data_IF_717612720608
#
_entry.id   IF_717612720608
#
_cell.length_a   1.000
_cell.length_b   1.000
_cell.length_c   1.000
_cell.angle_alpha   90.00
_cell.angle_beta   90.00
_cell.angle_gamma   90.00
#
_symmetry.space_group_name_H-M   'P 1'
#
loop_
_entity.id
_entity.type
_entity.pdbx_description
1 polymer ?
#
# COMPACT_ATOMS: atom_id res chain seq x y z
N UNK A 1 -15.46 9.20 44.31
CA UNK A 1 -15.30 7.85 43.30
C UNK A 1 -13.97 6.90 44.23
N UNK A 2 -13.04 7.29 43.25
CA UNK A 2 -11.64 6.79 43.15
C UNK A 2 -11.37 6.14 44.39
N UNK A 3 -11.34 6.42 46.01
CA UNK A 3 -11.03 6.44 46.90
C UNK A 3 -12.02 4.99 47.71
N UNK A 4 -13.37 5.03 47.24
CA UNK A 4 -14.22 4.18 47.84
C UNK A 4 -14.00 2.39 46.75
N UNK A 5 -13.43 2.72 45.43
CA UNK A 5 -12.85 1.59 45.20
C UNK A 5 -12.25 0.94 45.42
N UNK A 6 -10.74 1.58 45.62
CA UNK A 6 -9.70 1.40 46.31
C UNK A 6 -9.66 0.83 47.88
N UNK A 7 -10.33 1.27 48.56
CA UNK A 7 -11.06 0.74 49.67
C UNK A 7 -11.70 -0.49 49.74
N UNK A 8 -12.76 -0.70 48.84
CA UNK A 8 -13.52 -1.55 48.44
C UNK A 8 -12.44 -2.82 48.01
N UNK A 9 -11.98 -2.71 47.00
CA UNK A 9 -10.26 -3.45 46.68
C UNK A 9 -9.45 -4.17 47.85
N UNK A 10 -8.84 -3.31 48.73
CA UNK A 10 -8.28 -3.56 49.52
C UNK A 10 -9.13 -4.42 50.58
N UNK A 11 -10.52 -4.58 51.03
CA UNK A 11 -10.74 -4.64 52.14
C UNK A 11 -11.57 -6.43 51.60
N UNK A 12 -11.60 -6.33 50.57
CA UNK A 12 -12.49 -7.59 49.22
C UNK A 12 -10.85 -8.46 48.88
N UNK A 13 -10.13 -8.91 49.35
CA UNK A 13 -8.91 -9.23 48.82
C UNK A 13 -8.84 -10.73 47.90
N UNK A 14 -10.07 -11.18 47.57
CA UNK A 14 -10.95 -12.22 46.66
C UNK A 14 -10.98 -11.81 45.41
N UNK A 15 -11.76 -10.49 45.48
CA UNK A 15 -12.70 -9.86 44.31
C UNK A 15 -11.25 -9.15 43.67
N UNK A 16 -10.21 -8.44 44.39
CA UNK A 16 -9.00 -7.84 43.42
C UNK A 16 -7.95 -9.00 43.03
N UNK A 17 -7.64 -10.08 43.22
CA UNK A 17 -7.05 -11.34 42.99
C UNK A 17 -8.08 -12.02 41.32
N UNK A 18 -9.33 -11.74 41.48
CA UNK A 18 -10.13 -12.53 40.41
C UNK A 18 -10.14 -11.62 39.49
N UNK A 19 -10.19 -10.67 39.95
CA UNK A 19 -10.09 -9.52 38.64
C UNK A 19 -8.41 -9.52 38.47
N UNK A 20 -7.77 -9.25 38.68
CA UNK A 20 -5.94 -9.71 38.29
C UNK A 20 -6.27 -10.66 37.45
N UNK A 21 -6.17 -11.48 37.86
CA UNK A 21 -6.34 -13.43 37.42
C UNK A 21 -7.31 -12.90 35.66
N UNK A 22 -7.91 -12.08 35.73
CA UNK A 22 -9.11 -11.93 34.66
C UNK A 22 -8.31 -10.88 33.55
N UNK A 23 -7.80 -9.85 34.14
CA UNK A 23 -6.66 -9.38 33.06
C UNK A 23 -5.69 -9.43 32.85
N UNK A 24 -5.06 -10.60 33.41
CA UNK A 24 -4.05 -11.50 32.63
C UNK A 24 -4.42 -12.45 31.81
N UNK A 25 -5.44 -13.04 31.85
CA UNK A 25 -5.73 -13.53 31.15
C UNK A 25 -6.56 -13.15 29.60
N UNK A 26 -6.80 -11.82 29.89
CA UNK A 26 -7.75 -10.97 28.75
C UNK A 26 -6.47 -10.61 27.87
N UNK A 27 -5.27 -9.92 28.69
CA UNK A 27 -3.76 -9.67 28.49
C UNK A 27 -3.05 -10.49 27.49
N UNK A 28 -3.15 -12.14 28.07
CA UNK A 28 -2.70 -13.15 27.16
C UNK A 28 -3.15 -13.34 26.22
N UNK A 29 -4.55 -13.54 25.78
CA UNK A 29 -5.49 -13.52 24.55
C UNK A 29 -4.99 -12.37 23.33
N UNK A 30 -4.55 -11.46 24.05
CA UNK A 30 -4.78 -10.15 23.23
C UNK A 30 -3.01 -9.94 23.11
N UNK A 31 -2.28 -10.66 23.79
CA UNK A 31 -1.07 -10.45 23.00
C UNK A 31 -0.44 -10.33 21.79
N UNK A 32 0.46 -9.48 21.34
CA UNK A 32 0.95 -9.10 20.13
C UNK A 32 1.95 -10.44 19.58
N UNK A 33 1.92 -11.79 20.67
CA UNK A 33 2.66 -12.63 20.35
C UNK A 33 1.71 -13.82 19.50
N UNK A 34 2.45 -14.49 18.55
CA UNK A 34 1.46 -15.80 18.36
C UNK A 34 1.96 -17.04 18.81
N UNK A 35 1.28 -16.72 20.20
CA UNK A 35 0.87 -17.75 21.20
C UNK A 35 0.08 -18.96 21.06
N UNK A 36 0.63 -19.85 20.62
CA UNK A 36 -0.69 -21.64 20.83
C UNK A 36 -0.98 -21.01 22.44
N UNK A 37 -2.26 -20.83 22.94
CA UNK A 37 -3.19 -20.71 24.27
C UNK A 37 -3.59 -21.90 24.13
N UNK A 38 -3.65 -22.92 23.13
CA UNK A 38 -4.41 -23.91 23.36
C UNK A 38 -5.74 -24.10 23.44
N UNK A 39 -6.77 -24.10 24.40
CA UNK A 39 -8.23 -23.75 23.91
C UNK A 39 -8.58 -22.48 24.10
N UNK A 40 -7.77 -21.42 24.93
CA UNK A 40 -8.56 -20.09 24.64
C UNK A 40 -8.54 -19.50 23.68
N UNK A 41 -9.00 -18.87 22.96
CA UNK A 41 -9.01 -17.86 21.37
C UNK A 41 -8.12 -17.12 21.69
N UNK A 42 -7.10 -17.21 20.76
CA UNK A 42 -6.36 -16.28 20.12
C UNK A 42 -6.62 -15.21 18.81
N UNK A 43 -7.06 -13.98 19.36
CA UNK A 43 -6.89 -12.70 18.71
C UNK A 43 -5.81 -12.10 19.39
N UNK A 44 -4.48 -12.17 19.09
CA UNK A 44 -3.43 -11.09 18.57
C UNK A 44 -3.92 -9.95 18.73
N UNK A 45 -3.39 -8.85 19.01
CA UNK A 45 -3.39 -7.67 18.14
C UNK A 45 -2.32 -7.36 16.99
N UNK A 46 -2.93 -6.99 16.08
CA UNK A 46 -1.90 -6.70 15.09
C UNK A 46 -0.79 -5.48 15.19
N UNK A 47 0.43 -6.17 15.54
CA UNK A 47 1.33 -4.90 15.74
C UNK A 47 2.83 -4.87 14.95
N UNK A 48 2.19 -4.13 13.79
CA UNK A 48 3.54 -4.10 12.60
C UNK A 48 4.64 -2.59 13.30
N UNK A 49 5.80 -3.41 12.83
CA UNK A 49 6.86 -2.48 13.17
C UNK A 49 6.30 -1.07 12.53
N UNK A 50 5.78 -1.06 11.07
CA UNK A 50 5.35 0.14 10.46
C UNK A 50 4.05 0.32 10.49
N UNK A 51 3.35 0.54 11.15
CA UNK A 51 1.70 0.27 10.49
C UNK A 51 1.30 1.18 9.28
N UNK A 52 0.79 0.45 8.61
CA UNK A 52 0.25 0.45 7.08
C UNK A 52 -0.85 2.06 7.69
N UNK A 53 -0.90 3.36 8.40
CA UNK A 53 -1.88 4.10 8.16
C UNK A 53 -2.44 4.59 7.14
N UNK A 54 -1.56 4.40 6.06
CA UNK A 54 -1.53 5.05 4.39
C UNK A 54 -3.50 4.43 4.20
N UNK A 55 -4.18 5.27 3.39
CA UNK A 55 -5.50 4.93 2.64
C UNK A 55 -5.33 3.68 2.04
N UNK A 56 -6.20 2.69 1.53
CA UNK A 56 -6.16 1.60 1.12
C UNK A 56 -6.12 2.34 -0.41
N UNK A 57 -5.15 3.02 -1.09
CA UNK A 57 -4.92 3.20 -2.54
C UNK A 57 -4.51 2.55 -2.99
N UNK A 58 -5.15 2.32 -4.64
CA UNK A 58 -4.71 1.85 -6.16
C UNK A 58 -4.55 2.73 -6.96
N UNK A 59 -3.34 2.64 -8.06
CA UNK A 59 -2.93 2.90 -9.17
C UNK A 59 -3.60 2.55 -10.28
N UNK A 60 -4.32 3.33 -11.17
CA UNK A 60 -4.32 2.81 -12.69
C UNK A 60 -3.44 3.37 -13.66
N UNK A 61 -2.75 3.12 -14.23
CA UNK A 61 -2.00 4.58 -15.25
C UNK A 61 -2.10 3.64 -16.63
N UNK A 62 -2.17 4.77 -17.54
CA UNK A 62 -2.01 4.44 -18.79
C UNK A 62 -1.53 5.53 -19.63
N UNK A 63 -1.15 4.40 -20.70
CA UNK A 63 0.37 5.39 -21.54
C UNK A 63 -0.12 5.88 -22.85
N UNK A 64 -0.05 6.71 -24.02
CA UNK A 64 -0.77 7.09 -24.75
C UNK A 64 0.36 8.13 -25.65
N UNK A 65 1.43 7.92 -26.07
CA UNK A 65 2.68 8.37 -26.26
C UNK A 65 2.23 9.58 -27.59
N UNK A 66 2.76 10.50 -27.38
CA UNK A 66 2.50 11.91 -28.53
C UNK A 66 0.84 12.56 -28.19
N UNK A 67 0.16 12.13 -27.43
CA UNK A 67 -0.78 12.84 -27.46
C UNK A 67 -1.41 14.22 -26.15
N UNK A 68 -2.00 15.06 -26.58
CA UNK A 68 -2.23 15.89 -25.47
C UNK A 68 -3.06 15.74 -24.48
N UNK A 69 -3.03 16.53 -23.23
CA UNK A 69 -3.51 16.30 -22.13
C UNK A 69 -5.61 16.16 -22.23
N UNK A 70 -5.64 17.02 -22.97
CA UNK A 70 -7.31 16.61 -23.37
C UNK A 70 -7.50 15.67 -23.80
N UNK A 71 -7.17 15.23 -24.99
CA UNK A 71 -7.07 13.58 -25.72
C UNK A 71 -7.02 12.88 -24.85
N UNK A 72 -5.89 12.66 -23.86
CA UNK A 72 -5.87 11.33 -22.60
C UNK A 72 -7.24 11.95 -21.79
N UNK A 73 -7.14 13.09 -21.42
CA UNK A 73 -8.82 13.15 -20.49
C UNK A 73 -9.65 12.65 -21.27
N UNK A 74 -10.38 12.92 -22.68
CA UNK A 74 -11.70 13.08 -23.27
C UNK A 74 -11.63 11.10 -23.25
N UNK A 75 -10.61 10.52 -23.84
CA UNK A 75 -10.57 9.61 -24.83
C UNK A 75 -10.08 7.75 -23.85
N UNK A 76 -9.39 8.38 -22.88
CA UNK A 76 -8.74 7.47 -21.53
C UNK A 76 -8.71 7.72 -20.03
N UNK A 77 -8.97 9.06 -19.60
CA UNK A 77 -8.74 9.22 -18.00
C UNK A 77 -10.20 9.21 -17.89
N UNK A 78 -11.56 9.75 -18.60
CA UNK A 78 -13.16 10.65 -18.34
C UNK A 78 -13.44 8.52 -18.05
N UNK A 79 -13.77 7.94 -19.32
CA UNK A 79 -14.30 6.84 -19.80
C UNK A 79 -13.80 5.86 -18.54
N UNK A 80 -12.22 5.35 -18.53
CA UNK A 80 -11.90 4.59 -17.35
C UNK A 80 -12.21 5.36 -15.94
N UNK A 81 -12.27 6.14 -15.45
CA UNK A 81 -13.06 6.93 -14.29
C UNK A 81 -13.95 6.44 -14.04
N UNK A 82 -15.03 6.69 -15.12
CA UNK A 82 -16.71 6.23 -15.02
C UNK A 82 -16.60 4.63 -14.84
N UNK A 83 -15.98 3.94 -15.44
CA UNK A 83 -16.06 2.51 -15.96
C UNK A 83 -15.74 2.13 -14.11
N UNK A 84 -14.69 2.33 -13.39
CA UNK A 84 -14.33 2.43 -11.85
C UNK A 84 -14.91 2.27 -10.65
N UNK A 85 -15.56 3.70 -10.99
CA UNK A 85 -16.79 4.03 -10.08
C UNK A 85 -17.78 2.82 -9.84
N UNK A 86 -18.12 2.23 -11.21
CA UNK A 86 -19.06 0.97 -10.51
C UNK A 86 -18.08 0.43 -9.35
N UNK A 87 -16.95 0.01 -9.15
CA UNK A 87 -16.16 -1.30 -8.46
C UNK A 87 -17.46 -0.68 -7.07
N UNK A 88 -17.34 -1.99 -6.22
CA UNK A 88 -17.96 -1.65 -4.77
C UNK A 88 -16.87 -1.77 -3.72
N UNK A 89 -17.26 -0.71 -3.03
CA UNK A 89 -16.15 -0.31 -1.67
C UNK A 89 -15.18 0.94 -2.10
N UNK A 90 -15.22 1.58 -3.43
CA UNK A 90 -14.89 2.59 -3.32
C UNK A 90 -14.91 4.32 -2.90
N UNK A 91 -14.68 5.06 -2.34
CA UNK A 91 -14.70 6.04 -1.34
C UNK A 91 -14.78 7.06 -2.42
N UNK A 92 -13.31 7.25 -3.04
CA UNK A 92 -13.11 8.11 -3.75
C UNK A 92 -12.35 7.97 -5.01
N UNK A 93 -12.22 8.51 -6.27
CA UNK A 93 -11.40 8.52 -7.08
C UNK A 93 -10.83 9.74 -8.06
N UNK A 94 -9.63 9.83 -7.93
CA UNK A 94 -9.03 11.63 -8.46
C UNK A 94 -8.18 10.96 -9.46
N UNK A 95 -8.26 11.33 -10.53
CA UNK A 95 -7.18 11.19 -11.58
C UNK A 95 -6.61 12.62 -12.18
N UNK A 96 -5.27 12.22 -13.23
CA UNK A 96 -4.76 13.30 -13.30
C UNK A 96 -4.35 13.25 -15.31
N UNK A 97 -4.39 13.71 -15.95
CA UNK A 97 -4.44 13.96 -17.29
C UNK A 97 -3.03 14.28 -17.65
N UNK A 98 -2.04 14.06 -17.99
CA UNK A 98 -0.74 14.53 -18.70
C UNK A 98 -0.30 14.43 -20.14
N UNK A 99 0.89 15.07 -20.59
CA UNK A 99 1.15 14.89 -21.50
C UNK A 99 1.62 12.93 -21.84
N UNK A 100 1.08 12.26 -22.95
CA UNK A 100 0.93 11.15 -23.18
C UNK A 100 0.84 10.19 -21.80
N UNK A 101 0.23 10.45 -21.14
CA UNK A 101 0.30 9.70 -19.28
C UNK A 101 -1.21 10.27 -18.91
N UNK A 102 -2.09 8.84 -18.25
CA UNK A 102 -3.52 9.16 -17.60
C UNK A 102 -2.97 8.43 -16.39
N UNK A 103 -3.26 9.10 -15.07
CA UNK A 103 -2.97 8.48 -13.50
C UNK A 103 -4.50 8.52 -13.20
N UNK A 104 -4.67 7.47 -12.85
CA UNK A 104 -6.00 6.97 -11.79
C UNK A 104 -5.42 6.54 -10.01
N UNK A 105 -5.80 7.53 -9.43
CA UNK A 105 -5.62 6.94 -8.07
C UNK A 105 -7.54 6.57 -7.34
N UNK A 106 -7.39 5.44 -7.01
CA UNK A 106 -8.85 4.71 -6.31
C UNK A 106 -8.37 4.44 -5.22
N UNK A 107 -9.50 5.35 -4.08
CA UNK A 107 -9.32 5.22 -2.33
C UNK A 107 -10.63 4.37 -2.52
N UNK A 108 -10.31 3.15 -1.48
CA UNK A 108 -10.91 2.24 -0.94
C UNK A 108 -11.57 2.39 0.63
N UNK A 109 -12.37 1.96 1.07
CA UNK A 109 -13.17 1.83 2.49
C UNK A 109 -12.08 1.00 2.84
N UNK A 110 -11.76 1.39 4.33
CA UNK A 110 -10.67 1.07 4.86
C UNK A 110 -11.07 -0.39 5.32
N UNK A 111 -12.54 -1.09 5.26
CA UNK A 111 -12.62 -2.09 5.74
C UNK A 111 -12.75 -3.15 4.46
N UNK A 112 -11.97 -2.89 3.65
CA UNK A 112 -11.61 -3.41 1.92
C UNK A 112 -9.71 -3.74 2.35
N UNK A 113 -9.91 -5.50 2.19
CA UNK A 113 -8.71 -5.77 2.16
C UNK A 113 -7.60 -5.44 0.77
N UNK A 114 -6.52 -4.85 1.06
CA UNK A 114 -5.79 -4.07 0.36
C UNK A 114 -5.90 -4.93 -1.07
N UNK A 115 -4.90 -6.37 -1.65
CA UNK A 115 -5.63 -7.42 -2.13
C UNK A 115 -6.83 -7.55 -3.16
N UNK A 116 -7.84 -7.42 -1.91
CA UNK A 116 -9.26 -7.76 -2.60
C UNK A 116 -9.77 -6.46 -3.31
N UNK A 117 -9.05 -5.28 -3.19
CA UNK A 117 -9.07 -3.81 -3.77
C UNK A 117 -8.42 -4.16 -4.82
N UNK A 118 -7.17 -4.56 -5.15
CA UNK A 118 -6.43 -5.03 -6.59
C UNK A 118 -6.92 -5.77 -7.14
N UNK A 119 -7.99 -7.06 -7.29
CA UNK A 119 -7.88 -7.63 -7.76
C UNK A 119 -9.52 -7.50 -8.11
N UNK A 120 -10.11 -6.96 -7.94
CA UNK A 120 -11.66 -6.32 -8.14
C UNK A 120 -11.05 -4.59 -9.53
N UNK A 121 -10.17 -4.34 -8.73
CA UNK A 121 -9.86 -3.52 -9.89
C UNK A 121 -9.42 -4.34 -11.59
N UNK A 122 -8.43 -5.43 -11.34
CA UNK A 122 -8.22 -5.85 -12.56
C UNK A 122 -9.45 -7.29 -12.63
N UNK A 123 -10.41 -7.56 -12.25
CA UNK A 123 -11.35 -7.97 -13.08
C UNK A 123 -12.40 -6.78 -13.76
N UNK A 124 -12.20 -5.64 -13.17
CA UNK A 124 -12.77 -4.71 -13.73
C UNK A 124 -11.97 -4.13 -14.89
N UNK A 125 -10.90 -3.94 -15.27
CA UNK A 125 -10.60 -3.81 -16.33
C UNK A 125 -10.30 -4.87 -17.33
N UNK A 126 -10.64 -6.03 -16.93
CA UNK A 126 -10.07 -7.20 -18.13
C UNK A 126 -11.31 -7.59 -18.15
N UNK A 127 -12.87 -6.81 -17.80
CA UNK A 127 -14.43 -6.65 -18.30
C UNK A 127 -14.23 -5.49 -19.03
N UNK A 128 -13.96 -4.62 -18.99
CA UNK A 128 -13.40 -3.28 -20.31
C UNK A 128 -13.97 -3.82 -21.48
N UNK A 129 -15.15 -2.91 -22.33
CA UNK A 129 -15.54 -3.05 -23.79
C UNK A 129 -14.25 -2.88 -24.00
N UNK A 130 -14.22 -3.73 -25.21
CA UNK A 130 -12.86 -3.44 -26.54
C UNK A 130 -12.97 -2.22 -26.96
N UNK A 131 -14.63 -0.97 -27.17
CA UNK A 131 -13.85 -0.12 -28.06
C UNK A 131 -14.07 1.17 -27.03
N UNK A 132 -14.15 0.72 -25.35
CA UNK A 132 -13.71 2.05 -24.41
C UNK A 132 -12.79 2.99 -24.32
N UNK A 133 -11.06 2.20 -25.29
CA UNK A 133 -10.28 2.78 -25.31
C UNK A 133 -9.59 2.59 -26.35
N UNK A 134 -9.06 4.01 -27.40
CA UNK A 134 -8.68 3.56 -28.75
C UNK A 134 -7.46 2.36 -28.88
N UNK A 135 -7.50 2.06 -29.93
CA UNK A 135 -7.00 0.72 -30.40
C UNK A 135 -5.39 0.41 -29.96
N UNK A 136 -4.99 -0.92 -28.98
CA UNK A 136 -3.68 -0.96 -28.80
C UNK A 136 -3.31 -0.33 -27.10
N UNK A 137 -4.06 0.42 -26.76
CA UNK A 137 -4.09 0.97 -25.20
C UNK A 137 -4.36 0.11 -24.51
N UNK A 138 -3.73 0.13 -23.62
CA UNK A 138 -4.12 -0.88 -22.37
C UNK A 138 -4.15 -0.93 -20.85
N UNK A 139 -4.81 0.05 -19.94
CA UNK A 139 -4.39 0.11 -18.72
C UNK A 139 -3.96 -0.67 -18.18
N UNK A 140 -3.24 -0.68 -17.38
CA UNK A 140 -2.17 -1.00 -16.08
C UNK A 140 -2.41 -0.82 -14.94
N UNK A 141 -2.52 -1.60 -14.39
CA UNK A 141 -2.48 -1.75 -12.34
C UNK A 141 -1.31 -1.22 -12.07
N UNK A 142 -0.75 -0.18 -10.86
CA UNK A 142 0.64 0.11 -10.70
C UNK A 142 0.86 -1.04 -9.39
N UNK A 143 2.23 -1.00 -9.14
CA UNK A 143 3.01 -2.10 -8.20
C UNK A 143 1.86 -2.21 -7.24
N UNK A 144 2.11 -3.28 -6.19
CA UNK A 144 1.47 -3.57 -5.00
C UNK A 144 2.35 -3.03 -3.69
N UNK A 145 2.97 -1.56 -3.87
CA UNK A 145 3.41 -1.03 -2.96
C UNK A 145 2.61 0.32 -2.69
N UNK A 146 2.36 -0.08 -1.12
CA UNK A 146 1.82 1.47 -0.18
C UNK A 146 3.36 2.56 -0.39
N UNK A 147 2.49 3.51 -0.06
CA UNK A 147 3.25 4.83 -0.36
C UNK A 147 4.55 4.63 1.12
N UNK A 148 4.46 3.83 2.06
CA UNK A 148 5.42 3.62 2.79
C UNK A 148 6.38 1.77 2.51
N UNK A 149 6.32 1.42 1.41
CA UNK A 149 6.91 0.41 0.84
C UNK A 149 7.95 0.90 0.43
N UNK A 150 7.85 2.60 0.15
CA UNK A 150 9.86 3.02 -0.45
C UNK A 150 10.39 2.93 0.77
N UNK A 151 11.60 1.87 0.99
CA UNK A 151 12.15 2.25 2.24
C UNK A 151 13.39 2.67 1.77
N UNK A 152 13.86 2.77 0.92
CA UNK A 152 15.03 4.19 0.91
C UNK A 152 15.13 4.28 -0.73
N UNK A 153 15.65 5.64 -0.75
CA UNK A 153 16.36 5.35 -2.32
C UNK A 153 17.80 6.13 -2.63
N UNK A 154 18.56 5.90 -3.73
CA UNK A 154 19.34 5.76 -3.69
C UNK A 154 19.83 6.56 -5.61
N UNK A 155 21.13 7.42 -5.50
CA UNK A 155 21.64 7.84 -6.30
C UNK A 155 22.59 6.76 -7.36
N UNK A 156 22.99 6.93 -8.72
CA UNK A 156 24.10 6.23 -8.88
C UNK A 156 25.07 7.66 -9.67
N UNK A 157 26.19 7.56 -8.54
CA UNK A 157 26.98 8.71 -9.32
C UNK A 157 28.71 8.78 -9.71
N UNK A 158 28.96 8.58 -10.76
CA UNK A 158 30.59 8.25 -11.02
C UNK A 158 30.79 9.00 -9.86
N UNK A 159 32.61 8.37 -9.09
CA UNK A 159 33.22 9.18 -8.53
C UNK A 159 35.07 8.69 -8.68
N UNK A 160 35.76 9.40 -8.10
CA UNK A 160 37.03 9.23 -8.55
C UNK A 160 37.28 8.82 -7.41
N UNK A 161 38.89 7.92 -7.06
CA UNK A 161 39.82 7.50 -6.45
C UNK A 161 39.56 8.07 -5.14
N UNK A 162 39.25 9.66 -5.13
CA UNK A 162 39.28 10.33 -3.70
C UNK A 162 38.04 10.78 -3.46
N UNK A 163 36.94 9.58 -3.92
CA UNK A 163 35.25 9.89 -3.65
C UNK A 163 34.65 11.43 -4.15
N UNK A 164 35.51 11.80 -5.19
CA UNK A 164 34.61 12.84 -5.71
C UNK A 164 33.71 12.81 -6.54
N UNK A 165 32.46 13.29 -7.09
CA UNK A 165 31.84 13.21 -8.02
C UNK A 165 32.24 13.90 -9.06
N UNK A 166 32.70 13.21 -10.07
CA UNK A 166 33.25 13.60 -11.46
C UNK A 166 32.60 13.40 -12.52
N UNK A 167 31.67 13.32 -12.33
CA UNK A 167 30.61 12.68 -13.36
C UNK A 167 31.03 12.27 -14.76
N UNK A 168 31.89 11.80 -15.60
CA UNK A 168 32.54 11.07 -16.57
C UNK A 168 31.79 9.76 -16.69
N UNK A 169 30.34 9.75 -16.35
CA UNK A 169 29.70 8.29 -16.85
C UNK A 169 28.35 9.37 -17.78
N UNK A 170 28.20 8.59 -18.81
CA UNK A 170 27.05 9.01 -19.48
C UNK A 170 25.92 7.85 -18.51
N UNK A 171 24.73 8.84 -18.75
CA UNK A 171 23.29 8.03 -18.58
C UNK A 171 22.58 6.63 -18.90
N UNK A 172 22.91 6.69 -19.94
CA UNK A 172 22.77 5.33 -20.50
C UNK A 172 23.77 3.97 -19.62
N UNK A 173 25.15 4.70 -19.74
CA UNK A 173 25.58 3.90 -18.97
C UNK A 173 25.77 3.64 -17.50
N UNK A 174 25.51 4.76 -16.67
CA UNK A 174 24.55 4.55 -15.38
C UNK A 174 23.24 3.34 -15.30
N UNK A 175 22.80 3.84 -16.64
CA UNK A 175 21.12 3.06 -16.46
C UNK A 175 21.70 1.52 -16.42
N UNK A 176 22.38 0.87 -17.23
CA UNK A 176 23.07 0.02 -17.94
C UNK A 176 23.48 -0.53 -16.53
N UNK A 177 24.48 -0.01 -15.65
CA UNK A 177 24.95 -0.54 -14.20
C UNK A 177 23.77 -0.85 -13.46
N UNK A 178 22.82 0.12 -12.92
CA UNK A 178 21.43 -0.02 -12.56
C UNK A 178 20.74 -1.07 -12.90
N UNK A 179 19.97 -0.93 -14.33
CA UNK A 179 19.49 -2.36 -14.56
C UNK A 179 20.11 -4.05 -14.78
N UNK A 180 21.29 -4.03 -14.80
CA UNK A 180 21.89 -5.12 -15.04
C UNK A 180 22.97 -5.74 -13.32
N UNK A 181 22.97 -4.91 -12.83
CA UNK A 181 23.69 -5.12 -11.45
C UNK A 181 23.26 -4.46 -10.69
N UNK A 182 22.75 -3.68 -10.01
CA UNK A 182 22.21 -3.08 -9.07
C UNK A 182 20.84 -3.84 -8.65
N UNK A 183 19.91 -3.69 -9.64
CA UNK A 183 18.34 -4.28 -9.31
C UNK A 183 18.34 -5.58 -9.14
N UNK A 184 19.52 -6.67 -9.76
CA UNK A 184 19.56 -8.04 -9.73
C UNK A 184 19.90 -8.23 -8.21
N UNK A 185 21.00 -7.36 -7.76
CA UNK A 185 21.36 -7.45 -6.31
C UNK A 185 20.21 -7.22 -5.27
N UNK A 186 19.48 -6.27 -5.72
CA UNK A 186 18.28 -5.63 -4.77
C UNK A 186 17.62 -6.61 -4.49
N UNK A 187 17.08 -7.62 -5.53
CA UNK A 187 16.18 -8.56 -5.78
C UNK A 187 16.78 -9.79 -4.76
N UNK A 188 17.72 -10.08 -4.66
CA UNK A 188 18.83 -11.11 -4.51
C UNK A 188 18.70 -11.17 -3.09
N UNK A 189 18.55 -9.51 -2.23
CA UNK A 189 18.40 -9.76 -0.57
C UNK A 189 17.16 -9.56 0.25
N UNK A 190 16.47 -9.77 -0.85
CA UNK A 190 14.51 -10.13 0.10
C UNK A 190 13.92 -11.44 0.43
#
# INVERSE_FOLDING_TARGET
MLNKSIKFLIENKLVAVLLLIIFIGWGTVNAPFNWDTGFLPSDPVAVDAIPDIGENQQIVFTKWDGRSPQDIEDQITYPLTTSLLGIPGVKTIRSSSMFGFSSIYIIFEENIEFYRSRSRILEKLNSLPSRLLPEGINPALGPDATGLGQIFWYTLEGRDENNNVTGGWDLQELRSIQDYYVKYADMSCG
#
